data_IF_086175502898
#
_entry.id   IF_086175502898
#
_cell.length_a   1.000
_cell.length_b   1.000
_cell.length_c   1.000
_cell.angle_alpha   90.00
_cell.angle_beta   90.00
_cell.angle_gamma   90.00
#
_symmetry.space_group_name_H-M   'P 1'
#
loop_
_entity.id
_entity.type
_entity.pdbx_description
1 polymer ?
#
# COMPACT_ATOMS: atom_id res chain seq x y z
N UNK A 1 -4.13 -4.72 26.33
CA UNK A 1 -4.56 -4.80 24.98
C UNK A 1 -5.63 -5.85 24.54
N UNK A 2 -5.74 -6.77 25.70
CA UNK A 2 -7.51 -7.41 25.55
C UNK A 2 -9.04 -6.99 24.85
N UNK A 3 -9.10 -5.57 25.87
CA UNK A 3 -10.20 -5.03 25.55
C UNK A 3 -10.61 -4.38 23.73
N UNK A 4 -9.76 -4.74 23.61
CA UNK A 4 -9.66 -3.99 21.74
C UNK A 4 -9.63 -5.51 20.62
N UNK A 5 -10.03 -6.49 21.52
CA UNK A 5 -10.44 -7.71 21.18
C UNK A 5 -11.82 -8.08 21.62
N UNK A 6 -12.88 -7.73 22.57
CA UNK A 6 -12.94 -7.88 23.56
C UNK A 6 -15.00 -7.73 22.67
N UNK A 7 -15.36 -8.77 22.47
CA UNK A 7 -16.87 -8.93 21.94
C UNK A 7 -17.79 -8.11 22.73
N UNK A 8 -17.72 -7.93 24.51
CA UNK A 8 -18.86 -6.83 24.70
C UNK A 8 -18.79 -5.87 24.33
N UNK A 9 -17.48 -5.38 24.03
CA UNK A 9 -17.07 -4.03 23.73
C UNK A 9 -17.62 -3.62 22.48
N UNK A 10 -17.20 -4.87 21.38
CA UNK A 10 -17.85 -4.54 20.54
C UNK A 10 -18.93 -4.63 19.99
N UNK A 11 -19.94 -5.52 20.61
CA UNK A 11 -21.76 -5.29 20.23
C UNK A 11 -21.88 -3.72 21.31
N UNK A 12 -21.41 -3.32 22.18
CA UNK A 12 -21.61 -2.32 22.77
C UNK A 12 -21.50 -1.12 22.09
N UNK A 13 -20.44 -1.38 20.73
CA UNK A 13 -19.79 -0.24 19.61
C UNK A 13 -20.92 -0.54 18.72
N UNK A 14 -21.83 -1.54 18.22
CA UNK A 14 -22.36 -1.90 17.13
C UNK A 14 -23.60 -1.36 18.21
N UNK A 15 -24.24 -1.26 19.20
CA UNK A 15 -25.94 -0.94 19.53
C UNK A 15 -25.69 0.74 19.44
N UNK A 16 -24.15 1.36 20.03
CA UNK A 16 -24.21 3.02 19.52
C UNK A 16 -24.40 3.47 18.78
N UNK A 17 -23.52 2.82 17.65
CA UNK A 17 -23.40 2.83 16.14
C UNK A 17 -25.09 3.43 15.92
N UNK A 18 -25.78 1.94 16.13
CA UNK A 18 -27.28 1.70 15.44
C UNK A 18 -28.11 3.23 16.11
N UNK A 19 -27.54 3.59 17.38
CA UNK A 19 -28.11 4.39 17.92
C UNK A 19 -28.57 6.03 17.20
N UNK A 20 -27.38 6.01 16.78
CA UNK A 20 -26.56 7.23 16.28
C UNK A 20 -27.32 7.50 14.87
N UNK A 21 -26.80 6.28 14.56
CA UNK A 21 -27.08 5.79 12.61
C UNK A 21 -28.83 6.64 12.34
N UNK A 22 -29.97 6.40 13.34
CA UNK A 22 -30.82 6.74 13.11
C UNK A 22 -31.41 8.03 13.06
N UNK A 23 -30.41 8.67 13.26
CA UNK A 23 -30.77 10.86 13.35
C UNK A 23 -29.93 10.85 11.55
N UNK A 24 -29.24 10.29 10.92
CA UNK A 24 -28.58 10.50 10.53
C UNK A 24 -28.70 9.71 8.72
N UNK A 25 -28.60 10.68 7.16
CA UNK A 25 -28.87 10.02 6.45
C UNK A 25 -28.11 9.24 5.82
N UNK A 26 -27.83 8.76 5.09
CA UNK A 26 -26.83 8.12 4.28
C UNK A 26 -25.17 8.40 4.48
N UNK A 27 -24.62 7.33 4.98
CA UNK A 27 -23.35 7.82 5.91
C UNK A 27 -22.45 6.58 4.76
N UNK A 28 -21.60 7.20 4.17
CA UNK A 28 -20.04 6.42 3.65
C UNK A 28 -19.04 6.72 4.33
N UNK A 29 -18.65 5.75 4.95
CA UNK A 29 -17.09 5.48 5.58
C UNK A 29 -15.86 5.36 4.82
N UNK A 30 -15.03 5.83 4.42
CA UNK A 30 -14.22 5.57 3.68
C UNK A 30 -12.95 5.28 4.51
N UNK A 31 -12.35 3.88 4.43
CA UNK A 31 -11.02 3.30 4.73
C UNK A 31 -10.05 3.66 3.31
N UNK A 32 -8.57 3.60 3.86
CA UNK A 32 -7.28 3.28 3.05
C UNK A 32 -6.76 2.81 3.33
N UNK A 33 -7.05 1.27 3.75
CA UNK A 33 -5.89 0.83 4.52
C UNK A 33 -6.59 -1.01 4.35
N UNK A 34 -5.53 -1.83 3.68
CA UNK A 34 -5.74 -3.23 2.94
C UNK A 34 -6.01 -4.23 4.71
N UNK A 35 -5.00 -3.41 5.71
CA UNK A 35 -5.45 -4.33 6.81
C UNK A 35 -6.72 -3.82 7.29
N UNK A 36 -6.94 -2.75 7.25
CA UNK A 36 -8.70 -2.54 7.53
C UNK A 36 -9.84 -3.63 7.08
N UNK A 37 -9.89 -3.32 5.59
CA UNK A 37 -10.43 -4.34 4.12
C UNK A 37 -10.22 -5.56 5.18
N UNK A 38 -9.16 -6.37 5.31
CA UNK A 38 -9.26 -7.24 5.75
C UNK A 38 -10.12 -7.47 7.20
N UNK A 39 -9.87 -7.06 8.09
CA UNK A 39 -10.55 -7.08 9.27
C UNK A 39 -11.88 -6.92 9.10
N UNK A 40 -12.34 -6.01 8.08
CA UNK A 40 -13.64 -5.22 8.09
C UNK A 40 -14.63 -6.96 7.27
N UNK A 41 -13.85 -7.25 6.31
CA UNK A 41 -14.51 -8.60 5.31
C UNK A 41 -13.97 -9.54 6.58
N UNK A 42 -13.10 -9.97 7.24
CA UNK A 42 -13.37 -11.06 8.17
C UNK A 42 -14.09 -11.46 8.73
N UNK A 43 -14.67 -10.39 9.87
CA UNK A 43 -15.14 -10.25 10.93
C UNK A 43 -16.89 -10.00 10.28
N UNK A 44 -16.80 -9.66 8.71
CA UNK A 44 -18.22 -9.44 8.48
C UNK A 44 -18.88 -7.86 9.31
N UNK A 45 -17.89 -6.82 9.17
CA UNK A 45 -18.12 -5.68 9.80
C UNK A 45 -19.51 -5.28 9.31
N UNK A 46 -19.27 -5.34 7.92
CA UNK A 46 -20.14 -4.57 7.18
C UNK A 46 -21.66 -5.42 7.26
N UNK A 47 -22.27 -6.04 7.81
CA UNK A 47 -23.23 -7.11 7.67
C UNK A 47 -23.98 -6.47 9.17
N UNK A 48 -22.86 -6.07 9.48
CA UNK A 48 -23.77 -5.81 11.18
C UNK A 48 -23.56 -4.43 11.36
N UNK A 49 -23.49 -3.70 10.23
CA UNK A 49 -23.84 -1.92 10.65
C UNK A 49 -25.09 -1.92 9.87
N UNK A 50 -25.93 -0.50 10.32
CA UNK A 50 -26.98 -0.31 9.95
C UNK A 50 -26.79 0.06 8.45
N UNK A 51 -28.62 0.06 7.50
CA UNK A 51 -28.64 -0.46 6.37
C UNK A 51 -27.99 1.35 5.49
N UNK A 52 -28.14 2.33 6.36
CA UNK A 52 -27.66 3.75 6.25
C UNK A 52 -25.85 3.57 6.15
N UNK A 53 -25.46 2.93 7.08
CA UNK A 53 -23.80 3.13 7.41
C UNK A 53 -23.17 2.36 6.23
N UNK A 54 -22.23 3.03 5.16
CA UNK A 54 -21.50 2.00 4.38
C UNK A 54 -20.26 2.28 4.89
N UNK A 55 -19.66 1.33 4.45
CA UNK A 55 -18.18 1.11 4.79
C UNK A 55 -17.37 1.03 3.67
N UNK A 56 -16.84 1.96 2.88
CA UNK A 56 -16.02 1.71 1.47
C UNK A 56 -14.28 1.65 1.53
N UNK A 57 -13.87 1.08 0.64
CA UNK A 57 -12.37 0.57 0.22
C UNK A 57 -11.96 1.42 -1.17
N UNK A 58 -10.58 2.31 0.01
CA UNK A 58 -10.00 3.55 -0.56
C UNK A 58 -8.94 2.86 -1.34
N UNK A 59 -8.18 3.63 -2.06
CA UNK A 59 -6.82 3.56 -2.45
C UNK A 59 -5.89 2.71 -1.61
N UNK A 60 -6.15 1.75 -0.54
CA UNK A 60 -5.30 1.74 0.71
C UNK A 60 -4.20 0.23 0.44
N UNK A 61 -3.85 -0.13 -1.33
CA UNK A 61 -3.17 -1.27 -1.50
C UNK A 61 -2.23 -0.70 -2.65
N UNK A 62 -0.64 -0.75 -1.67
CA UNK A 62 0.31 0.08 -2.55
C UNK A 62 0.82 -1.19 -4.02
N UNK A 63 0.60 -2.11 -4.01
CA UNK A 63 0.81 -2.73 -4.64
C UNK A 63 -0.29 -2.57 -6.03
N UNK A 64 -1.73 -2.53 -5.74
CA UNK A 64 -2.65 -2.38 -6.53
C UNK A 64 -3.00 -1.03 -7.29
N UNK A 65 -1.75 -0.04 -6.91
CA UNK A 65 -1.78 1.44 -7.56
C UNK A 65 -0.26 1.53 -7.92
N UNK A 66 0.52 0.79 -7.87
CA UNK A 66 1.42 0.50 -8.75
C UNK A 66 1.42 0.27 -9.92
N UNK A 67 1.94 1.57 -11.14
CA UNK A 67 1.95 1.74 -12.41
C UNK A 67 1.91 0.46 -13.57
N UNK A 68 1.86 -0.05 -14.20
CA UNK A 68 2.38 -1.21 -15.61
C UNK A 68 3.88 -0.33 -15.70
N UNK A 69 4.52 0.56 -15.72
CA UNK A 69 5.29 1.39 -16.45
C UNK A 69 6.20 0.87 -15.47
N UNK A 70 6.28 0.71 -14.15
CA UNK A 70 7.01 0.74 -13.17
C UNK A 70 7.17 -0.64 -12.55
N UNK A 71 6.39 -1.48 -13.31
CA UNK A 71 7.00 -2.65 -13.08
C UNK A 71 7.54 -3.15 -14.49
N UNK A 72 7.45 -2.70 -15.61
CA UNK A 72 8.70 -2.31 -16.73
C UNK A 72 9.82 -2.02 -16.36
N UNK A 73 9.60 -0.53 -15.62
CA UNK A 73 11.02 -0.39 -15.29
C UNK A 73 11.71 -1.71 -14.80
N UNK A 74 11.62 -2.15 -13.72
CA UNK A 74 12.09 -2.68 -13.09
C UNK A 74 12.39 -4.22 -13.90
N UNK A 75 11.20 -4.87 -14.69
CA UNK A 75 12.15 -5.57 -15.97
C UNK A 75 12.96 -5.43 -16.53
N UNK A 76 13.26 -4.11 -17.33
CA UNK A 76 14.13 -3.90 -17.91
C UNK A 76 15.26 -3.74 -16.96
N UNK A 77 15.59 -3.06 -15.61
CA UNK A 77 16.24 -2.99 -15.00
C UNK A 77 17.30 -4.62 -14.93
N UNK A 78 16.47 -5.87 -14.93
CA UNK A 78 17.15 -7.11 -14.95
C UNK A 78 17.68 -7.28 -16.35
N UNK A 79 17.00 -6.74 -17.31
CA UNK A 79 17.44 -7.36 -18.78
C UNK A 79 18.31 -6.43 -18.79
N UNK A 80 18.95 -5.74 -18.47
CA UNK A 80 20.50 -4.85 -18.40
C UNK A 80 21.35 -5.26 -17.45
N UNK A 81 21.19 -6.95 -17.03
CA UNK A 81 21.80 -7.17 -16.04
C UNK A 81 21.71 -7.02 -14.54
N UNK A 82 21.11 -6.78 -13.92
CA UNK A 82 20.78 -5.90 -12.81
C UNK A 82 20.31 -7.15 -12.04
N UNK A 83 20.53 -7.29 -10.62
CA UNK A 83 19.88 -8.43 -10.06
C UNK A 83 18.68 -7.64 -9.21
N UNK A 84 17.14 -7.32 -9.40
CA UNK A 84 15.96 -7.24 -8.95
C UNK A 84 15.24 -7.59 -8.05
N UNK A 85 15.42 -6.88 -6.85
CA UNK A 85 14.86 -7.65 -5.72
C UNK A 85 13.07 -6.78 -5.51
N UNK A 86 12.03 -7.48 -5.32
CA UNK A 86 11.10 -6.97 -4.71
C UNK A 86 10.26 -7.56 -3.81
N UNK A 87 9.17 -6.91 -3.28
CA UNK A 87 8.08 -7.94 -2.07
C UNK A 87 7.60 -9.28 -2.95
N UNK A 88 6.66 -10.01 -2.25
CA UNK A 88 6.27 -11.05 -2.60
C UNK A 88 5.27 -10.43 -3.59
N UNK A 89 4.54 -9.84 -2.73
CA UNK A 89 2.91 -9.45 -3.26
C UNK A 89 3.22 -9.11 -4.98
N UNK A 90 4.32 -8.49 -5.16
CA UNK A 90 4.40 -7.37 -6.54
C UNK A 90 4.76 -8.33 -7.43
N UNK A 91 5.18 -9.82 -7.17
CA UNK A 91 5.77 -10.65 -8.14
C UNK A 91 5.13 -10.98 -9.42
N UNK A 92 3.75 -11.31 -9.02
CA UNK A 92 2.78 -11.88 -10.04
C UNK A 92 1.75 -10.23 -10.46
N UNK A 93 2.05 -9.21 -10.35
CA UNK A 93 1.51 -8.57 -10.78
C UNK A 93 1.36 -8.03 -12.34
N UNK A 94 0.08 -8.28 -13.00
CA UNK A 94 0.29 -7.85 -14.09
C UNK A 94 0.58 -6.67 -14.93
N UNK A 95 1.07 -7.15 -15.92
CA UNK A 95 1.77 -6.00 -16.45
C UNK A 95 1.84 -6.65 -18.32
N UNK A 96 2.53 -5.66 -19.02
CA UNK A 96 2.80 -6.87 -20.87
C UNK A 96 3.76 -7.67 -20.26
N UNK A 97 4.74 -8.04 -19.04
CA UNK A 97 5.60 -8.45 -18.80
C UNK A 97 5.83 -8.77 -17.19
N UNK A 98 5.17 -9.69 -16.05
CA UNK A 98 5.17 -10.07 -14.92
C UNK A 98 6.44 -9.78 -14.76
N UNK A 99 6.99 -9.54 -13.26
CA UNK A 99 8.26 -9.97 -12.70
C UNK A 99 8.67 -11.76 -12.71
N UNK A 100 7.11 -12.44 -12.43
CA UNK A 100 7.46 -13.89 -12.44
C UNK A 100 7.54 -14.31 -13.85
N UNK A 101 7.15 -13.95 -14.74
CA UNK A 101 7.33 -14.04 -16.30
C UNK A 101 8.56 -13.64 -16.55
N UNK A 102 9.38 -12.39 -16.21
CA UNK A 102 10.52 -12.24 -16.54
C UNK A 102 11.27 -12.96 -15.59
N UNK A 103 11.05 -13.53 -14.50
CA UNK A 103 12.47 -14.33 -14.04
C UNK A 103 12.10 -15.80 -14.35
N UNK A 104 10.73 -16.19 -15.01
CA UNK A 104 10.84 -17.57 -15.56
C UNK A 104 11.40 -17.66 -16.95
N UNK A 105 12.03 -16.42 -17.42
CA UNK A 105 12.33 -16.17 -18.53
C UNK A 105 14.38 -15.91 -18.39
N UNK A 106 15.03 -16.16 -17.04
CA UNK A 106 15.90 -16.26 -16.93
C UNK A 106 16.35 -15.00 -15.89
N UNK A 107 16.01 -13.94 -15.85
CA UNK A 107 15.98 -12.40 -15.50
C UNK A 107 16.29 -13.14 -14.31
N UNK A 108 17.71 -12.21 -13.09
CA UNK A 108 17.90 -12.29 -12.11
C UNK A 108 16.70 -11.42 -10.66
N UNK A 109 15.31 -12.22 -10.46
CA UNK A 109 14.34 -11.57 -10.27
C UNK A 109 14.74 -12.20 -8.09
N UNK A 110 14.80 -11.54 -7.40
CA UNK A 110 14.54 -12.52 -6.34
C UNK A 110 13.82 -11.50 -5.23
N UNK A 111 12.97 -12.39 -4.73
CA UNK A 111 11.87 -11.64 -3.94
C UNK A 111 12.83 -11.79 -2.71
N UNK A 112 12.32 -10.70 -1.40
CA UNK A 112 12.77 -11.00 -0.45
C UNK A 112 11.64 -9.74 0.64
N UNK A 113 11.86 -10.38 1.63
CA UNK A 113 11.13 -9.90 2.97
C UNK A 113 11.00 -8.17 3.57
N UNK A 114 12.57 -7.89 3.58
CA UNK A 114 12.91 -6.04 4.27
C UNK A 114 13.86 -5.90 2.72
N UNK A 115 13.94 -4.52 2.72
CA UNK A 115 14.99 -3.56 2.34
C UNK A 115 16.62 -4.45 2.74
N UNK A 116 16.85 -5.20 3.81
CA UNK A 116 18.13 -5.44 3.95
C UNK A 116 18.54 -6.09 3.67
N UNK A 117 17.30 -7.18 3.13
CA UNK A 117 17.82 -8.51 2.16
C UNK A 117 18.50 -7.57 0.67
N UNK A 118 17.70 -7.02 0.33
CA UNK A 118 18.30 -6.67 -1.11
C UNK A 118 19.78 -5.88 -0.91
N UNK A 119 20.32 -4.95 0.84
CA UNK A 119 21.60 -4.47 0.92
C UNK A 119 22.43 -5.66 1.11
N UNK A 120 21.96 -6.78 1.57
CA UNK A 120 22.74 -7.57 2.09
C UNK A 120 23.09 -9.09 0.59
N UNK A 121 22.25 -8.68 -0.58
CA UNK A 121 22.33 -8.95 -1.75
C UNK A 121 23.48 -8.36 -2.87
N UNK A 122 23.33 -6.91 -2.35
CA UNK A 122 24.51 -5.62 -3.17
C UNK A 122 25.80 -5.89 -2.28
N UNK A 123 25.71 -6.09 -1.24
CA UNK A 123 26.87 -6.67 -0.18
C UNK A 123 28.02 -8.12 -0.87
N UNK A 124 26.94 -8.85 -1.27
CA UNK A 124 27.36 -9.95 -1.62
C UNK A 124 27.57 -10.84 -3.27
N UNK A 125 27.60 -9.06 -3.77
CA UNK A 125 27.42 -9.50 -5.41
C UNK A 125 27.88 -8.24 -6.08
N UNK A 126 29.49 -7.31 -5.50
CA UNK A 126 30.19 -6.41 -5.57
C UNK A 126 30.21 -5.56 -7.10
N UNK A 127 29.89 -6.94 -7.92
CA UNK A 127 30.18 -6.60 -9.36
C UNK A 127 28.94 -6.60 -10.10
N UNK A 128 28.14 -6.68 -9.26
CA UNK A 128 26.04 -6.46 -10.03
C UNK A 128 25.32 -5.34 -9.30
N UNK A 129 25.05 -4.79 -10.06
CA UNK A 129 24.06 -3.52 -9.42
C UNK A 129 22.92 -4.54 -8.55
N UNK A 130 22.50 -4.04 -7.97
CA UNK A 130 21.38 -4.38 -7.08
C UNK A 130 20.22 -3.56 -7.17
N UNK A 131 18.95 -3.52 -7.63
CA UNK A 131 18.14 -2.79 -7.65
C UNK A 131 17.10 -2.95 -7.14
N UNK A 132 16.51 -2.69 -5.99
CA UNK A 132 14.77 -2.82 -5.06
C UNK A 132 14.19 -2.51 -5.82
N UNK A 133 13.00 -2.86 -6.20
CA UNK A 133 11.70 -2.46 -6.46
C UNK A 133 10.85 -1.72 -5.62
N UNK A 134 11.11 -0.43 -4.77
CA UNK A 134 10.79 -0.13 -3.76
C UNK A 134 9.24 0.49 -3.77
N UNK A 135 8.16 -0.57 -3.28
CA UNK A 135 6.84 0.23 -3.38
C UNK A 135 6.35 0.14 -1.33
N UNK A 136 4.96 1.01 -1.54
CA UNK A 136 4.78 0.79 -0.26
C UNK A 136 4.04 2.75 0.11
N UNK A 137 3.74 2.61 1.14
CA UNK A 137 3.17 4.04 1.58
C UNK A 137 3.69 4.52 2.14
N UNK A 138 3.58 5.92 3.62
CA UNK A 138 4.36 6.10 4.15
C UNK A 138 5.13 5.37 5.65
N UNK A 139 4.43 4.87 5.52
CA UNK A 139 5.20 3.51 6.74
C UNK A 139 6.17 2.88 5.93
N UNK A 140 6.34 2.59 4.63
CA UNK A 140 7.12 1.62 4.06
C UNK A 140 8.75 2.65 3.78
N UNK A 141 8.52 4.03 3.21
CA UNK A 141 9.37 4.93 2.44
C UNK A 141 10.38 5.25 3.50
N UNK A 142 9.79 5.43 4.98
CA UNK A 142 11.27 5.67 5.89
C UNK A 142 12.39 4.73 5.98
N UNK A 143 12.16 3.54 6.01
CA UNK A 143 12.62 2.08 5.80
C UNK A 143 13.95 2.25 4.29
N UNK A 144 12.93 2.52 3.50
CA UNK A 144 13.60 2.41 1.80
C UNK A 144 14.86 3.85 2.32
N UNK A 145 14.18 4.83 2.69
CA UNK A 145 15.42 6.46 2.82
C UNK A 145 16.37 5.98 3.94
N UNK A 146 16.25 5.19 4.91
CA UNK A 146 17.60 5.01 5.92
C UNK A 146 18.47 3.95 5.26
N UNK A 147 17.89 2.83 4.38
CA UNK A 147 18.27 2.49 3.64
C UNK A 147 19.59 2.91 2.26
N UNK A 148 18.96 3.45 1.52
CA UNK A 148 19.71 4.47 0.81
C UNK A 148 20.93 5.30 1.30
N UNK A 149 20.55 5.70 2.61
CA UNK A 149 21.96 6.39 3.18
C UNK A 149 22.70 5.82 3.49
N UNK A 150 22.61 4.34 3.51
CA UNK A 150 23.62 3.19 4.52
C UNK A 150 24.35 2.14 3.36
N UNK A 151 23.60 2.37 2.08
CA UNK A 151 23.92 0.93 1.06
C UNK A 151 25.47 1.08 0.36
N UNK A 152 25.78 0.07 0.18
CA UNK A 152 26.76 0.48 -0.74
C UNK A 152 26.79 0.67 -2.44
N UNK A 153 27.78 1.20 -3.03
CA UNK A 153 27.35 2.18 -4.26
C UNK A 153 27.14 1.39 -5.67
N UNK A 154 26.80 -0.29 -5.45
CA UNK A 154 26.11 -0.90 -6.46
C UNK A 154 24.69 -1.31 -6.02
N UNK A 155 23.97 -0.17 -5.02
CA UNK A 155 22.94 -0.49 -4.65
C UNK A 155 22.13 0.72 -5.06
N UNK A 156 20.80 0.60 -5.50
CA UNK A 156 20.08 1.40 -6.35
C UNK A 156 18.30 0.87 -5.89
N UNK A 157 17.37 1.99 -5.91
CA UNK A 157 16.12 2.03 -5.64
C UNK A 157 15.25 2.18 -6.79
N UNK A 158 14.34 1.67 -7.30
CA UNK A 158 13.29 1.61 -8.06
C UNK A 158 12.36 2.29 -7.32
N UNK A 159 12.14 3.37 -6.88
CA UNK A 159 10.85 4.02 -5.88
C UNK A 159 10.05 4.36 -6.65
N UNK A 160 8.61 3.61 -6.50
CA UNK A 160 7.15 3.37 -6.69
C UNK A 160 6.57 3.79 -5.51
N UNK A 161 7.35 4.45 -4.35
CA UNK A 161 6.46 4.80 -3.12
C UNK A 161 4.74 5.92 -3.30
N UNK A 162 3.89 5.69 -2.59
CA UNK A 162 3.09 6.85 -2.70
C UNK A 162 3.19 7.15 -1.73
N UNK A 163 1.78 8.43 -1.78
CA UNK A 163 1.42 9.03 -0.42
C UNK A 163 0.04 9.62 -0.45
N UNK A 164 -0.73 9.00 0.50
CA UNK A 164 -2.06 8.58 0.68
C UNK A 164 -2.68 9.91 1.02
N UNK A 165 -2.86 11.33 1.37
CA UNK A 165 -3.20 12.24 1.70
C UNK A 165 -3.24 12.72 0.24
N UNK A 166 -2.71 13.16 -0.68
CA UNK A 166 -3.10 13.23 -2.15
C UNK A 166 -4.07 12.78 -2.60
N UNK A 167 -3.84 11.88 -2.69
CA UNK A 167 -4.91 10.47 -3.42
C UNK A 167 -6.19 10.95 -2.74
N UNK A 168 -6.48 11.30 -1.37
CA UNK A 168 -7.62 11.43 -0.82
C UNK A 168 -8.00 12.16 -1.46
N UNK A 169 -7.57 13.43 -1.39
CA UNK A 169 -8.15 15.01 -1.83
C UNK A 169 -8.31 15.15 -3.06
N UNK A 170 -7.70 14.57 -4.34
CA UNK A 170 -8.16 14.25 -5.32
C UNK A 170 -9.41 13.29 -5.77
N UNK A 171 -9.60 12.17 -5.30
CA UNK A 171 -10.93 11.04 -5.02
C UNK A 171 -11.89 12.26 -4.36
N UNK A 172 -11.52 12.80 -3.52
CA UNK A 172 -12.92 14.21 -2.46
C UNK A 172 -13.06 15.19 -4.08
N UNK A 173 -12.00 15.77 -4.41
CA UNK A 173 -12.39 16.56 -4.99
C UNK A 173 -12.99 16.28 -6.66
N UNK A 174 -12.82 15.26 -7.08
CA UNK A 174 -13.64 14.45 -8.41
C UNK A 174 -14.99 14.46 -8.24
N UNK A 175 -15.48 15.30 -7.21
CA UNK A 175 -16.86 14.92 -7.24
C UNK A 175 -17.63 13.48 -6.79
N UNK A 176 -17.19 12.65 -6.04
CA UNK A 176 -17.60 11.15 -5.56
C UNK A 176 -17.83 11.23 -4.07
N UNK A 177 -17.61 12.26 -3.29
CA UNK A 177 -17.44 12.30 -1.49
C UNK A 177 -17.68 13.46 -1.36
N UNK A 178 -18.21 13.77 -0.46
CA UNK A 178 -18.50 15.10 0.18
C UNK A 178 -17.62 14.96 1.39
N UNK A 179 -16.53 15.96 1.72
CA UNK A 179 -16.15 16.29 3.06
C UNK A 179 -17.08 16.95 4.36
N UNK A 180 -17.30 15.91 5.29
CA UNK A 180 -18.61 16.29 6.53
C UNK A 180 -18.39 17.61 6.86
N UNK A 181 -17.32 18.56 6.98
CA UNK A 181 -16.71 19.86 7.47
C UNK A 181 -16.33 20.47 6.15
N UNK A 182 -16.77 22.01 6.01
CA UNK A 182 -16.44 22.64 5.92
C UNK A 182 -15.34 23.76 6.84
N UNK A 183 -14.05 23.50 6.83
CA UNK A 183 -13.71 24.14 7.25
C UNK A 183 -12.08 24.03 6.18
N UNK A 184 -11.69 25.30 5.54
CA UNK A 184 -11.18 25.72 4.90
C UNK A 184 -9.26 25.33 5.29
N UNK A 185 -8.60 24.73 4.62
CA UNK A 185 -7.20 24.93 4.21
C UNK A 185 -6.58 23.65 3.69
N UNK A 186 -6.13 23.58 1.97
CA UNK A 186 -5.01 22.50 2.07
C UNK A 186 -3.72 22.86 2.50
N UNK A 187 -3.04 22.14 3.64
CA UNK A 187 -1.69 22.46 4.12
C UNK A 187 -0.37 21.63 3.48
N UNK A 188 -0.48 21.06 2.48
CA UNK A 188 0.31 21.12 1.33
C UNK A 188 0.60 21.80 0.20
N UNK A 189 1.71 22.66 -0.02
CA UNK A 189 2.50 23.22 -1.03
C UNK A 189 3.71 22.05 -1.16
N UNK A 190 3.76 21.79 -2.22
CA UNK A 190 4.97 21.28 -2.97
C UNK A 190 5.71 19.72 -1.91
#
# INVERSE_FOLDING_TARGET
MDLYRDRSVSDTLIQKISEISKNLDEIKICHVCGTHEHVITHYGIRALLPDNVQVVSGPGCPVCVTTQGEIEAAVNAAEKGAIVTTYGDMIRVPSRRSLSDAKASGLDIRLVYSINDSINLALSNPTKKVVHFAIGFETTCPTTAVAVLNSPDNFYVLSAHRVVPPAMDLLLSSGKYVYASKSERPLYGF
#
